data_IF_499733233016
#
_entry.id   IF_499733233016
#
_cell.length_a   1.000
_cell.length_b   1.000
_cell.length_c   1.000
_cell.angle_alpha   90.00
_cell.angle_beta   90.00
_cell.angle_gamma   90.00
#
_symmetry.space_group_name_H-M   'P 1'
#
loop_
_entity.id
_entity.type
_entity.pdbx_description
1 polymer ?
#
# COMPACT_ATOMS: atom_id res chain seq x y z
N UNK A 1 7.52 1.28 18.45
CA UNK A 1 7.03 2.55 19.09
C UNK A 1 7.21 2.66 20.57
N UNK A 2 8.00 3.00 21.28
CA UNK A 2 7.57 3.49 22.65
C UNK A 2 7.55 4.74 22.80
N UNK A 3 5.92 4.73 23.48
CA UNK A 3 5.49 5.94 23.43
C UNK A 3 4.96 6.17 24.91
N UNK A 4 5.47 7.15 26.06
CA UNK A 4 5.46 6.94 26.88
C UNK A 4 4.19 8.14 27.06
N UNK A 5 2.72 7.82 27.29
CA UNK A 5 1.49 8.38 27.26
C UNK A 5 1.45 9.25 28.50
N UNK A 6 1.29 10.64 28.53
CA UNK A 6 0.83 11.45 29.72
C UNK A 6 -0.18 11.17 30.47
N UNK A 7 -0.50 12.24 31.81
CA UNK A 7 -1.38 11.80 32.95
C UNK A 7 -2.98 12.29 31.83
N UNK A 8 -2.73 13.46 30.83
CA UNK A 8 -3.76 13.57 30.52
C UNK A 8 -4.29 13.14 28.97
N UNK A 9 -3.26 12.39 28.55
CA UNK A 9 -3.37 11.48 27.11
C UNK A 9 -3.99 10.08 27.94
N UNK A 10 -3.78 9.68 29.37
CA UNK A 10 -4.10 8.25 29.88
C UNK A 10 -5.36 8.78 29.83
N UNK A 11 -6.12 9.75 30.44
CA UNK A 11 -7.14 10.08 31.19
C UNK A 11 -8.42 10.29 29.42
N UNK A 12 -7.17 10.93 28.36
CA UNK A 12 -8.52 10.67 27.81
C UNK A 12 -9.07 9.38 27.12
N UNK A 13 -8.18 8.68 27.13
CA UNK A 13 -8.29 7.46 26.39
C UNK A 13 -9.06 6.58 27.30
N UNK A 14 -8.61 6.71 28.38
CA UNK A 14 -9.79 5.98 29.50
C UNK A 14 -11.09 6.49 29.33
N UNK A 15 -11.65 7.73 29.20
CA UNK A 15 -12.82 7.99 29.06
C UNK A 15 -13.38 7.41 27.56
N UNK A 16 -12.21 7.65 26.32
CA UNK A 16 -13.04 7.08 25.06
C UNK A 16 -13.41 5.29 25.52
N UNK A 17 -12.48 4.92 25.82
CA UNK A 17 -12.28 3.41 26.18
C UNK A 17 -13.81 2.98 27.12
N UNK A 18 -13.87 3.72 27.97
CA UNK A 18 -15.00 3.70 29.10
C UNK A 18 -16.64 3.58 28.17
N UNK A 19 -16.36 5.16 27.39
CA UNK A 19 -17.60 5.04 26.58
C UNK A 19 -17.21 4.00 25.34
N UNK A 20 -16.66 3.50 24.86
CA UNK A 20 -16.94 2.18 23.44
C UNK A 20 -17.48 1.08 24.08
N UNK A 21 -16.40 1.17 25.66
CA UNK A 21 -16.96 -0.17 26.24
C UNK A 21 -18.47 -0.58 26.84
N UNK A 22 -19.27 0.42 27.09
CA UNK A 22 -20.56 0.48 27.47
C UNK A 22 -21.29 0.89 26.63
N UNK A 23 -21.15 1.43 25.24
CA UNK A 23 -22.01 1.69 24.30
C UNK A 23 -21.64 -0.07 23.02
N UNK A 24 -20.90 -0.86 23.24
CA UNK A 24 -21.16 -1.92 22.91
C UNK A 24 -21.09 -3.26 23.41
N UNK A 25 -21.26 -3.00 24.99
CA UNK A 25 -20.85 -4.07 25.59
C UNK A 25 -19.85 -4.61 25.93
N UNK A 26 -18.93 -4.00 26.10
CA UNK A 26 -17.71 -4.66 25.34
C UNK A 26 -16.43 -4.50 27.01
N UNK A 27 -16.93 -5.68 27.58
CA UNK A 27 -15.65 -5.59 29.06
C UNK A 27 -14.36 -5.53 29.21
N UNK A 28 -13.65 -5.96 27.45
CA UNK A 28 -12.04 -5.74 27.61
C UNK A 28 -11.97 -4.38 27.55
N UNK A 29 -12.64 -3.18 26.88
CA UNK A 29 -12.65 -1.97 26.72
C UNK A 29 -12.78 -0.91 27.97
N UNK A 30 -13.64 -1.53 29.07
CA UNK A 30 -13.81 -1.24 29.96
C UNK A 30 -12.68 -1.51 31.10
N UNK A 31 -12.29 -2.50 31.04
CA UNK A 31 -11.26 -3.12 31.61
C UNK A 31 -9.76 -2.69 31.37
N UNK A 32 -9.61 -2.26 30.37
CA UNK A 32 -8.55 -1.22 29.43
C UNK A 32 -8.54 0.42 30.14
N UNK A 33 -10.22 0.68 30.10
CA UNK A 33 -10.54 2.11 31.10
C UNK A 33 -9.70 2.03 32.11
N UNK A 34 -9.95 0.98 33.34
CA UNK A 34 -9.37 1.02 34.75
C UNK A 34 -7.81 1.24 34.53
N UNK A 35 -6.83 0.23 33.46
CA UNK A 35 -5.65 0.06 33.80
C UNK A 35 -5.32 1.42 33.05
N UNK A 36 -5.61 2.26 32.34
CA UNK A 36 -5.41 3.29 31.62
C UNK A 36 -5.20 4.91 33.29
N UNK A 37 -6.69 4.19 33.59
CA UNK A 37 -6.50 5.39 35.15
C UNK A 37 -5.54 5.05 36.16
N UNK A 38 -5.30 3.54 36.49
CA UNK A 38 -4.62 3.34 37.70
C UNK A 38 -3.14 3.07 36.87
N UNK A 39 -2.55 3.12 36.37
CA UNK A 39 -1.27 3.33 35.32
C UNK A 39 -0.44 1.77 35.01
N UNK A 40 -1.34 0.65 34.79
CA UNK A 40 -0.73 -0.36 34.39
C UNK A 40 -0.20 -0.60 33.71
N UNK A 41 0.56 0.04 33.17
CA UNK A 41 1.47 0.44 31.55
C UNK A 41 1.37 -0.81 31.19
N UNK A 42 2.22 -1.83 31.45
CA UNK A 42 2.13 -3.21 31.06
C UNK A 42 1.17 -3.29 30.69
N UNK A 43 -0.10 -3.62 30.79
CA UNK A 43 -1.67 -3.93 30.32
C UNK A 43 -2.01 -3.20 29.38
N UNK A 44 -1.28 -1.81 29.21
CA UNK A 44 -1.91 -0.86 27.92
C UNK A 44 -0.75 -0.55 27.08
N UNK A 45 0.24 -0.55 27.16
CA UNK A 45 1.06 -0.12 26.26
C UNK A 45 1.12 -1.05 25.07
N UNK A 46 0.42 -2.19 25.10
CA UNK A 46 0.31 -2.69 23.21
C UNK A 46 -0.92 -1.83 22.72
N UNK A 47 -1.41 -0.98 23.34
CA UNK A 47 -2.86 -0.91 22.58
C UNK A 47 -1.79 0.20 21.58
N UNK A 48 -0.53 1.04 21.68
CA UNK A 48 0.09 1.54 20.25
C UNK A 48 0.73 0.50 19.20
N UNK A 49 0.73 -0.68 19.52
CA UNK A 49 1.20 -1.50 18.25
C UNK A 49 -0.43 -1.81 17.32
N UNK A 50 -1.17 -0.95 17.64
CA UNK A 50 -2.25 -1.45 16.48
C UNK A 50 -2.29 -0.40 15.73
N UNK A 51 -1.99 0.74 15.87
CA UNK A 51 -1.33 1.96 14.86
C UNK A 51 -0.22 1.36 14.05
N UNK A 52 -0.27 1.43 12.72
CA UNK A 52 1.38 1.52 12.20
C UNK A 52 1.94 2.45 11.82
N UNK A 53 3.52 2.54 11.84
CA UNK A 53 3.79 3.75 11.31
C UNK A 53 3.30 4.18 10.40
N UNK A 54 3.09 5.92 10.09
CA UNK A 54 3.14 6.67 9.10
C UNK A 54 3.71 5.66 7.84
N UNK A 55 3.48 5.40 6.61
CA UNK A 55 4.32 5.27 5.46
C UNK A 55 4.69 6.25 4.98
N UNK A 56 6.23 6.33 4.62
CA UNK A 56 7.05 7.04 3.98
C UNK A 56 6.78 7.62 2.72
N UNK A 57 7.10 8.95 2.38
CA UNK A 57 7.26 9.21 1.38
C UNK A 57 7.57 8.87 0.31
N UNK A 58 8.64 8.31 0.04
CA UNK A 58 9.76 7.16 -0.66
C UNK A 58 8.72 6.44 -0.93
N UNK A 59 9.02 5.45 -0.14
CA UNK A 59 7.51 4.33 -0.52
C UNK A 59 6.32 4.61 -0.99
N UNK A 60 5.58 5.79 -0.49
CA UNK A 60 4.19 5.86 -1.36
C UNK A 60 4.72 6.21 -2.73
N UNK A 61 5.77 7.07 -3.34
CA UNK A 61 5.36 7.39 -4.37
C UNK A 61 6.05 6.22 -5.05
N UNK A 62 7.36 5.38 -4.66
CA UNK A 62 7.35 4.03 -5.10
C UNK A 62 5.99 3.42 -5.89
N UNK A 63 5.18 3.20 -4.60
CA UNK A 63 3.81 2.58 -5.29
C UNK A 63 3.31 3.05 -6.52
N UNK A 64 2.90 4.13 -6.21
CA UNK A 64 2.14 5.39 -6.72
C UNK A 64 2.74 5.41 -8.05
N UNK A 65 3.95 5.13 -8.20
CA UNK A 65 4.55 5.52 -9.90
C UNK A 65 5.08 4.28 -10.76
N UNK A 66 4.69 3.42 -9.79
CA UNK A 66 4.46 1.95 -10.43
C UNK A 66 3.39 1.51 -10.81
N UNK A 67 2.09 1.62 -9.92
CA UNK A 67 0.91 1.95 -10.72
C UNK A 67 0.38 2.25 -11.86
N UNK A 68 1.45 3.75 -11.88
CA UNK A 68 1.16 5.00 -13.05
C UNK A 68 2.09 4.27 -13.93
N UNK A 69 2.86 3.91 -14.09
CA UNK A 69 4.26 3.11 -15.51
C UNK A 69 2.86 2.19 -15.62
N UNK A 70 2.52 0.96 -15.33
CA UNK A 70 1.67 -0.11 -15.85
C UNK A 70 0.51 0.16 -16.23
N UNK A 71 -0.44 1.13 -15.40
CA UNK A 71 -1.43 1.68 -15.92
C UNK A 71 -1.17 2.57 -17.50
N UNK A 72 -0.08 3.37 -17.76
CA UNK A 72 0.29 3.67 -19.10
C UNK A 72 0.23 2.58 -19.83
N UNK A 73 1.13 1.70 -19.79
CA UNK A 73 1.30 0.64 -20.40
C UNK A 73 0.20 0.30 -20.56
N UNK A 74 -0.49 -0.09 -20.06
CA UNK A 74 -2.12 -0.73 -20.43
C UNK A 74 -2.57 0.07 -21.41
N UNK A 75 -2.84 1.15 -21.03
CA UNK A 75 -3.67 2.17 -21.84
C UNK A 75 -2.54 2.53 -22.92
N UNK A 76 -1.91 2.69 -23.41
CA UNK A 76 -0.98 2.40 -24.43
C UNK A 76 -1.14 1.34 -25.49
N UNK A 77 -1.05 0.20 -24.92
CA UNK A 77 -1.01 -1.04 -25.39
C UNK A 77 -2.76 -1.19 -26.30
N UNK A 78 -3.37 -0.53 -25.63
CA UNK A 78 -4.72 -0.24 -26.19
C UNK A 78 -4.99 0.36 -27.38
N UNK A 79 -4.48 1.32 -27.12
CA UNK A 79 -4.20 2.76 -28.73
C UNK A 79 -3.51 2.10 -29.65
N UNK A 80 -2.55 0.77 -29.48
CA UNK A 80 -1.72 0.51 -30.25
C UNK A 80 -2.50 -0.31 -31.36
N UNK A 81 -3.39 -1.29 -30.56
CA UNK A 81 -4.27 -2.43 -31.25
C UNK A 81 -3.14 -3.66 -31.32
N UNK A 82 -3.99 -4.10 -32.40
CA UNK A 82 -3.37 -5.12 -32.97
C UNK A 82 -1.57 -5.51 -34.03
N UNK A 83 -1.10 -4.58 -34.02
CA UNK A 83 0.16 -4.18 -34.53
C UNK A 83 1.20 -4.21 -33.71
N UNK A 84 1.31 -4.71 -32.76
CA UNK A 84 2.16 -5.23 -31.98
C UNK A 84 2.75 -6.41 -31.13
N UNK A 85 3.73 -6.87 -30.84
CA UNK A 85 4.06 -8.04 -30.83
C UNK A 85 4.18 -8.32 -28.99
N UNK A 86 3.93 -7.14 -28.25
CA UNK A 86 3.35 -7.46 -27.07
C UNK A 86 2.11 -7.66 -26.65
N UNK A 87 2.00 -8.79 -25.08
CA UNK A 87 0.77 -9.52 -25.60
C UNK A 87 0.19 -8.69 -23.88
N UNK A 88 -1.19 -8.77 -23.87
CA UNK A 88 -1.92 -8.05 -22.60
C UNK A 88 -1.02 -8.96 -21.28
N UNK A 89 -0.39 -10.05 -20.92
CA UNK A 89 -0.19 -10.66 -20.01
C UNK A 89 1.09 -9.89 -19.81
N UNK A 90 2.25 -9.28 -20.94
CA UNK A 90 3.21 -8.70 -20.61
C UNK A 90 3.25 -7.18 -19.88
N UNK A 91 1.98 -6.82 -19.79
CA UNK A 91 1.51 -5.09 -18.91
C UNK A 91 0.60 -5.57 -18.14
N UNK A 92 0.24 -6.65 -17.61
CA UNK A 92 -0.48 -6.97 -16.62
C UNK A 92 0.23 -6.77 -15.36
N UNK A 93 -0.26 -6.21 -14.39
CA UNK A 93 0.25 -5.66 -13.02
C UNK A 93 0.62 -6.91 -12.30
N UNK A 94 1.73 -7.54 -12.01
CA UNK A 94 1.75 -8.60 -10.98
C UNK A 94 1.50 -8.55 -9.72
N UNK A 95 1.29 -7.38 -8.87
CA UNK A 95 0.79 -7.07 -7.70
C UNK A 95 2.58 -6.99 -6.80
N UNK A 96 2.38 -6.50 -5.65
CA UNK A 96 3.45 -7.08 -4.66
C UNK A 96 3.25 -8.36 -3.45
N UNK A 97 4.27 -9.00 -2.98
CA UNK A 97 4.41 -9.85 -2.26
C UNK A 97 3.48 -10.13 -1.03
N UNK A 98 2.39 -10.06 -0.30
CA UNK A 98 1.83 -10.25 0.59
C UNK A 98 2.33 -10.74 2.09
N UNK A 99 3.36 -11.90 1.74
CA UNK A 99 3.96 -12.11 2.53
C UNK A 99 5.43 -11.52 3.02
N UNK A 100 6.36 -11.04 2.31
CA UNK A 100 7.67 -10.39 2.16
C UNK A 100 7.87 -8.88 1.84
N UNK A 101 6.42 -8.12 1.07
CA UNK A 101 6.59 -6.70 0.46
C UNK A 101 5.06 -6.45 1.44
N UNK A 102 4.65 -7.14 2.77
CA UNK A 102 2.84 -6.70 3.16
C UNK A 102 2.96 -5.24 3.36
N UNK A 103 3.86 -4.23 3.65
CA UNK A 103 3.79 -2.54 3.76
C UNK A 103 3.03 -1.95 2.20
N UNK A 104 3.91 -2.47 1.15
CA UNK A 104 3.48 -2.31 -0.08
C UNK A 104 2.51 -3.21 -0.82
N UNK A 105 2.11 -4.26 -0.48
CA UNK A 105 0.65 -4.96 -1.10
C UNK A 105 -0.53 -4.21 0.11
N UNK A 106 -0.49 -3.95 1.03
CA UNK A 106 -1.56 -3.21 2.43
C UNK A 106 -2.11 -2.08 1.67
N UNK A 107 -0.70 -1.33 1.13
CA UNK A 107 -1.06 0.04 0.63
C UNK A 107 -2.03 -0.08 -0.76
N UNK A 108 -1.33 -1.24 -1.45
CA UNK A 108 -2.37 -1.40 -3.01
C UNK A 108 -3.78 -1.58 -2.90
N UNK A 109 -3.68 -2.84 -1.43
CA UNK A 109 -5.40 -2.84 -0.94
C UNK A 109 -5.79 -1.40 -0.84
N UNK A 110 -5.87 -0.66 -0.12
CA UNK A 110 -6.18 0.41 0.12
C UNK A 110 -6.29 1.61 -0.38
N UNK A 111 -5.43 1.85 -1.60
CA UNK A 111 -5.49 2.23 -2.45
C UNK A 111 -7.18 1.71 -3.35
N UNK A 112 -7.17 0.52 -3.61
CA UNK A 112 -8.26 -0.51 -4.06
C UNK A 112 -9.35 0.06 -3.54
N UNK A 113 -9.71 -0.19 -2.24
CA UNK A 113 -10.74 0.42 -1.15
C UNK A 113 -11.69 1.68 -1.33
N UNK A 114 -10.37 2.89 -1.47
CA UNK A 114 -10.49 4.03 -2.24
C UNK A 114 -10.63 4.48 -3.43
N UNK A 115 -11.51 3.42 -4.21
CA UNK A 115 -11.39 3.65 -5.71
C UNK A 115 -10.23 4.20 -6.39
N UNK A 116 -8.99 3.40 -6.31
CA UNK A 116 -8.12 4.47 -7.07
C UNK A 116 -7.03 3.04 -7.77
N UNK A 117 -6.98 2.82 -9.20
CA UNK A 117 -6.85 2.02 -9.82
C UNK A 117 -7.10 0.52 -10.17
N UNK A 118 -7.78 1.05 -9.70
CA UNK A 118 -9.15 -0.43 -9.90
C UNK A 118 -9.16 -1.20 -11.02
N UNK A 119 -8.88 -0.48 -12.22
CA UNK A 119 -8.59 -1.05 -13.53
C UNK A 119 -7.39 -2.04 -13.45
N UNK A 120 -6.19 -1.86 -12.27
CA UNK A 120 -4.81 -3.01 -12.03
C UNK A 120 -4.83 -3.61 -10.91
N UNK A 121 -5.88 -2.85 -9.88
CA UNK A 121 -5.92 -3.96 -8.81
C UNK A 121 -7.25 -4.82 -7.99
N UNK A 122 -8.16 -4.30 -8.90
CA UNK A 122 -9.36 -5.23 -8.42
C UNK A 122 -9.98 -4.96 -7.33
N UNK A 123 -10.89 -5.55 -6.88
CA UNK A 123 -11.43 -5.69 -5.26
C UNK A 123 -10.82 -6.16 -3.92
N UNK A 124 -9.40 -6.54 -4.25
CA UNK A 124 -8.53 -7.09 -3.18
C UNK A 124 -7.59 -6.46 -3.14
N UNK A 125 -6.92 -6.48 -3.90
CA UNK A 125 -5.31 -6.28 -5.04
C UNK A 125 -4.53 -7.18 -5.43
N UNK A 126 -3.70 -7.18 -5.90
CA UNK A 126 -2.86 -8.43 -6.10
C UNK A 126 -1.92 -9.19 -5.29
N UNK A 127 -1.73 -10.32 -5.56
CA UNK A 127 -1.08 -10.42 -4.92
C UNK A 127 0.23 -11.58 -5.62
N UNK A 128 1.43 -11.35 -5.79
CA UNK A 128 2.51 -11.97 -6.75
C UNK A 128 2.50 -12.77 -6.50
N UNK A 129 2.85 -13.13 -4.95
CA UNK A 129 3.45 -14.52 -4.34
C UNK A 129 4.70 -14.73 -4.35
N UNK A 130 5.56 -13.85 -4.90
CA UNK A 130 7.26 -14.11 -4.72
C UNK A 130 7.48 -11.78 -4.81
N UNK A 131 8.56 -11.67 -4.35
CA UNK A 131 8.70 -10.65 -3.80
C UNK A 131 8.88 -9.69 -5.29
N UNK A 132 8.56 -8.55 -5.75
CA UNK A 132 8.52 -7.52 -7.04
C UNK A 132 9.09 -6.30 -6.90
N UNK A 133 9.24 -5.93 -5.65
CA UNK A 133 9.94 -4.45 -5.90
C UNK A 133 11.18 -4.38 -6.03
N UNK A 134 12.27 -4.97 -6.47
CA UNK A 134 13.28 -5.07 -6.97
C UNK A 134 12.92 -4.78 -8.61
N UNK A 135 11.83 -5.35 -8.88
CA UNK A 135 11.70 -5.27 -10.44
C UNK A 135 11.46 -4.38 -10.92
N UNK A 136 10.49 -3.16 -10.23
CA UNK A 136 9.83 -2.52 -10.60
C UNK A 136 10.97 -0.96 -10.09
N UNK A 137 11.73 -1.65 -9.25
CA UNK A 137 13.00 -0.43 -8.93
C UNK A 137 13.84 -0.42 -10.69
N UNK A 138 13.90 -1.46 -11.05
CA UNK A 138 15.23 -1.59 -12.44
C UNK A 138 14.29 -0.64 -14.02
N UNK A 139 12.54 -0.95 -13.63
CA UNK A 139 11.54 -0.70 -14.65
C UNK A 139 11.59 0.69 -14.72
N UNK A 140 11.44 1.57 -13.34
CA UNK A 140 10.78 3.09 -12.94
C UNK A 140 11.49 3.95 -13.43
N UNK A 141 13.34 3.62 -13.51
CA UNK A 141 14.36 4.86 -14.13
C UNK A 141 14.24 5.40 -15.73
N UNK A 142 13.74 3.88 -16.13
CA UNK A 142 13.42 3.79 -18.01
C UNK A 142 11.83 4.80 -17.80
N UNK A 143 10.89 4.39 -17.56
CA UNK A 143 9.92 5.27 -17.97
C UNK A 143 9.69 6.63 -17.22
N UNK A 144 10.30 7.14 -16.18
CA UNK A 144 10.65 8.26 -15.64
C UNK A 144 11.41 9.03 -16.71
N UNK A 145 12.67 8.58 -17.46
CA UNK A 145 13.50 9.31 -18.12
C UNK A 145 12.63 9.85 -19.30
N UNK A 146 11.25 8.98 -20.03
CA UNK A 146 10.65 9.55 -20.93
C UNK A 146 9.75 10.92 -21.07
N UNK A 147 10.06 11.44 -19.43
CA UNK A 147 9.63 13.05 -18.90
C UNK A 147 7.85 12.55 -19.37
N UNK A 148 7.67 14.02 -20.01
CA UNK A 148 5.89 13.97 -20.49
C UNK A 148 5.38 13.15 -21.23
N UNK A 149 6.37 12.53 -22.17
CA UNK A 149 5.50 11.63 -23.11
C UNK A 149 5.31 10.11 -22.20
N UNK A 150 5.67 9.98 -20.86
CA UNK A 150 5.50 8.60 -20.18
C UNK A 150 3.72 7.99 -19.69
N UNK A 151 3.06 8.82 -20.26
CA UNK A 151 1.25 8.78 -20.25
C UNK A 151 1.02 8.36 -21.59
N UNK A 152 1.63 7.92 -22.46
CA UNK A 152 1.45 7.83 -24.23
C UNK A 152 2.62 6.80 -24.63
N UNK A 153 2.67 5.74 -24.74
CA UNK A 153 4.20 5.40 -24.52
C UNK A 153 3.67 4.53 -26.23
N UNK A 154 5.07 4.22 -26.97
CA UNK A 154 5.33 3.39 -27.85
C UNK A 154 5.34 2.41 -28.10
N UNK A 155 5.28 1.41 -28.94
CA UNK A 155 5.33 -0.42 -28.60
C UNK A 155 7.31 -0.37 -28.32
N UNK A 156 8.17 0.38 -28.84
CA UNK A 156 9.37 0.55 -28.47
C UNK A 156 9.40 1.02 -27.38
N UNK A 157 9.53 1.84 -26.27
CA UNK A 157 9.04 2.33 -25.47
C UNK A 157 8.67 1.53 -24.69
N UNK A 158 7.33 0.55 -24.54
CA UNK A 158 7.16 -0.98 -23.65
C UNK A 158 7.53 -1.81 -23.59
N UNK A 159 8.40 -2.31 -24.62
CA UNK A 159 9.24 -3.24 -24.76
C UNK A 159 10.54 -2.53 -23.62
N UNK A 160 11.08 -1.56 -24.42
CA UNK A 160 12.22 -1.07 -23.21
C UNK A 160 12.18 -1.28 -21.46
N UNK A 161 11.00 -0.69 -20.93
CA UNK A 161 10.11 -1.11 -20.27
C UNK A 161 10.86 -2.15 -18.79
N UNK A 162 9.88 -3.04 -20.16
CA UNK A 162 9.47 -4.65 -20.17
C UNK A 162 10.83 -5.23 -20.17
N UNK A 163 12.05 -4.87 -20.84
CA UNK A 163 13.45 -5.88 -20.83
C UNK A 163 14.20 -5.14 -20.00
N UNK A 164 14.27 -4.20 -18.41
CA UNK A 164 14.32 -4.22 -17.80
C UNK A 164 13.84 -5.12 -16.56
N UNK A 165 12.85 -5.81 -16.61
CA UNK A 165 12.10 -6.77 -15.72
C UNK A 165 13.07 -8.03 -15.31
N UNK A 166 14.33 -7.93 -15.94
CA UNK A 166 15.60 -9.24 -15.33
C UNK A 166 14.99 -10.35 -15.11
N UNK A 167 14.87 -11.22 -16.04
CA UNK A 167 14.41 -12.84 -15.34
C UNK A 167 15.68 -13.53 -15.29
#
# INVERSE_FOLDING_TARGET
MDIKLTNAERLILANQFEILGHMHEDKEKIRMASHLRDGHEFLYRDLLGTVSPEMDKDTTEFVLDTLSMYRAMNHSLIELGIDTDIKKEDVEWPGFDGNNEGSLYFFTRALSSDGRFDELLGEDGVNSHSPMAYVYQQMLPIWKALGDSRHRLTAAQINEILAARGY
#
